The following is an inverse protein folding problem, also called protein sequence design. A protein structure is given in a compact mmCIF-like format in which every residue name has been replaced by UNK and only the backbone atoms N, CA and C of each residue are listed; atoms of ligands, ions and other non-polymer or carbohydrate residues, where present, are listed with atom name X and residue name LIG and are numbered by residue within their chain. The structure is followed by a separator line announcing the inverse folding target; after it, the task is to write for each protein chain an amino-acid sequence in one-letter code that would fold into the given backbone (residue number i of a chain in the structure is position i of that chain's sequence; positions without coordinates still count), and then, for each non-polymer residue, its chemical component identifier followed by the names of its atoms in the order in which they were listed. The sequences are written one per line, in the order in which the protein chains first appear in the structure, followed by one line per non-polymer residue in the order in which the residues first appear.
data_IF_241226240320
#
_entry.id   IF_241226240320
#
_cell.length_a   1.000
_cell.length_b   1.000
_cell.length_c   1.000
_cell.angle_alpha   90.00
_cell.angle_beta   90.00
_cell.angle_gamma   90.00
#
_symmetry.space_group_name_H-M   'P 1'
#
loop_
_entity.id
_entity.type
_entity.pdbx_description
1 polymer ?
#
# COMPACT_ATOMS: atom_id res chain seq x y z
N UNK A 1 -34.56 48.87 3.82
CA UNK A 1 -33.76 48.87 4.96
C UNK A 1 -32.32 47.40 4.23
N UNK A 2 -32.27 46.72 3.58
CA UNK A 2 -31.62 45.71 3.34
C UNK A 2 -30.49 45.23 4.27
N UNK A 3 -30.85 43.85 4.25
CA UNK A 3 -29.90 42.74 5.43
C UNK A 3 -28.85 42.11 4.19
N UNK A 4 -27.79 42.34 5.03
CA UNK A 4 -26.79 41.84 4.64
C UNK A 4 -26.93 40.26 5.03
N UNK A 5 -27.22 39.50 4.80
CA UNK A 5 -26.66 38.00 5.23
C UNK A 5 -25.08 37.60 4.36
N UNK A 6 -23.70 38.17 5.23
CA UNK A 6 -22.65 37.61 4.55
C UNK A 6 -22.76 35.97 4.60
N UNK A 7 -22.60 35.63 3.47
CA UNK A 7 -22.59 33.90 3.12
C UNK A 7 -21.05 33.82 3.92
N UNK A 8 -21.41 32.75 4.71
CA UNK A 8 -20.12 31.94 5.31
C UNK A 8 -19.30 31.39 4.45
N UNK A 9 -18.21 31.56 3.87
CA UNK A 9 -17.69 30.78 2.69
C UNK A 9 -17.21 29.70 3.26
N UNK A 10 -17.48 28.11 2.53
CA UNK A 10 -17.57 27.45 2.86
C UNK A 10 -15.55 26.88 2.96
N UNK A 11 -14.90 27.00 4.28
CA UNK A 11 -13.85 26.81 4.41
C UNK A 11 -12.89 25.79 4.14
N UNK A 12 -12.54 25.85 2.68
CA UNK A 12 -12.03 24.17 2.01
C UNK A 12 -10.90 23.60 2.94
N UNK A 13 -10.95 22.48 3.86
CA UNK A 13 -9.67 22.25 4.68
C UNK A 13 -8.63 22.24 3.72
N UNK A 14 -7.43 22.37 4.32
CA UNK A 14 -6.04 22.52 3.34
C UNK A 14 -5.23 20.79 3.12
N UNK A 15 -4.63 20.83 2.22
CA UNK A 15 -4.18 19.38 2.03
C UNK A 15 -3.32 18.91 3.33
N UNK A 16 -2.86 19.53 4.02
CA UNK A 16 -2.05 18.96 4.93
C UNK A 16 -3.03 18.94 6.23
N UNK A 17 -4.24 19.93 7.07
CA UNK A 17 -5.34 19.54 7.70
C UNK A 17 -6.19 18.08 7.23
N UNK A 18 -5.87 17.88 6.03
CA UNK A 18 -6.68 16.56 5.46
C UNK A 18 -5.70 15.60 6.05
N UNK A 19 -4.75 15.73 5.56
CA UNK A 19 -3.49 14.75 5.84
C UNK A 19 -3.66 14.59 7.21
N UNK A 20 -3.50 15.69 8.38
CA UNK A 20 -3.47 15.07 9.66
C UNK A 20 -4.53 14.42 10.26
N UNK A 21 -5.62 14.94 9.68
CA UNK A 21 -6.77 13.95 10.51
C UNK A 21 -7.07 12.52 9.57
N UNK A 22 -6.34 12.14 8.54
CA UNK A 22 -5.99 10.83 7.93
C UNK A 22 -5.02 9.96 9.17
N UNK A 23 -3.68 10.49 9.09
CA UNK A 23 -2.93 10.50 10.14
C UNK A 23 -3.75 9.86 11.38
N UNK A 24 -4.19 11.29 11.73
CA UNK A 24 -4.76 10.60 13.47
C UNK A 24 -5.35 9.63 13.33
N UNK A 25 -6.37 9.52 12.29
CA UNK A 25 -7.67 8.31 12.53
C UNK A 25 -6.89 6.42 12.28
N UNK A 26 -5.45 6.47 11.89
CA UNK A 26 -4.84 4.69 11.94
C UNK A 26 -4.94 4.57 13.16
N UNK A 27 -5.41 3.51 12.90
CA UNK A 27 -5.65 2.56 13.70
C UNK A 27 -3.98 1.95 14.33
N UNK A 28 -3.58 2.67 15.93
CA UNK A 28 -2.20 1.98 16.62
C UNK A 28 -2.63 0.60 16.93
N UNK A 29 -3.61 -0.17 16.89
CA UNK A 29 -3.71 -1.47 17.68
C UNK A 29 -3.84 -2.23 16.20
N UNK A 30 -3.19 -1.67 15.62
CA UNK A 30 -3.28 -2.40 13.98
C UNK A 30 -1.35 -2.75 14.05
N UNK A 31 -0.75 -1.93 14.58
CA UNK A 31 0.86 -2.08 14.63
C UNK A 31 1.00 -2.67 16.06
N UNK A 32 0.20 -1.91 16.85
CA UNK A 32 1.40 -2.73 18.29
C UNK A 32 1.61 -3.94 18.12
N UNK A 33 3.20 -4.69 18.54
CA UNK A 33 3.25 -5.97 19.00
C UNK A 33 3.01 -6.87 17.55
N UNK A 34 2.65 -6.65 16.17
CA UNK A 34 3.13 -7.16 15.00
C UNK A 34 4.29 -7.71 14.57
N UNK A 35 5.22 -7.17 14.69
CA UNK A 35 6.78 -7.12 14.41
C UNK A 35 7.38 -8.24 14.58
N UNK A 36 6.97 -9.09 15.47
CA UNK A 36 6.69 -10.57 16.13
C UNK A 36 6.01 -11.57 15.92
N UNK A 37 4.64 -11.09 15.14
CA UNK A 37 3.85 -12.12 14.57
C UNK A 37 4.55 -12.68 13.13
N UNK A 38 3.97 -13.27 12.61
CA UNK A 38 3.80 -13.90 11.34
C UNK A 38 2.89 -13.06 10.09
N UNK A 39 2.95 -12.69 9.19
CA UNK A 39 2.18 -11.94 8.30
C UNK A 39 0.79 -12.48 8.28
N UNK A 40 1.03 -13.94 7.97
CA UNK A 40 -0.04 -14.98 7.86
C UNK A 40 -1.08 -14.40 9.19
N UNK A 41 -0.56 -14.39 10.23
CA UNK A 41 -1.31 -14.23 11.85
C UNK A 41 -1.65 -13.09 11.94
N UNK A 42 -1.38 -11.65 10.84
CA UNK A 42 -2.49 -10.82 11.07
C UNK A 42 -2.71 -10.01 9.52
N UNK A 43 -2.62 -10.34 8.45
CA UNK A 43 -3.59 -10.66 7.47
C UNK A 43 -3.65 -12.01 6.57
N UNK A 44 -5.10 -12.03 6.09
CA UNK A 44 -5.79 -12.80 5.08
C UNK A 44 -4.44 -13.03 4.25
N UNK A 45 -4.49 -14.10 2.84
CA UNK A 45 -3.79 -14.09 2.26
C UNK A 45 -4.27 -13.08 0.74
N UNK A 46 -5.89 -12.49 0.63
CA UNK A 46 -6.54 -11.76 0.00
C UNK A 46 -6.02 -10.66 0.39
N UNK A 47 -6.32 -9.80 1.92
CA UNK A 47 -5.90 -8.76 2.41
C UNK A 47 -4.21 -8.64 1.96
N UNK A 48 -3.23 -9.40 1.82
CA UNK A 48 -1.87 -9.60 1.53
C UNK A 48 -1.64 -9.01 0.10
N UNK A 49 -2.69 -9.90 -0.77
CA UNK A 49 -2.69 -9.59 -2.63
C UNK A 49 -3.22 -7.86 -2.34
N UNK A 50 -4.28 -7.51 -1.63
CA UNK A 50 -4.63 -5.61 -2.23
C UNK A 50 -3.25 -5.32 -1.37
N UNK A 51 -2.58 -5.66 -0.10
CA UNK A 51 -1.33 -4.39 0.44
C UNK A 51 -0.55 -4.75 -1.01
N UNK A 52 0.12 -5.90 -1.58
CA UNK A 52 1.10 -5.86 -2.81
C UNK A 52 0.59 -4.28 -4.03
N UNK A 53 -0.72 -4.79 -3.92
CA UNK A 53 -1.00 -3.48 -4.69
C UNK A 53 -1.37 -1.62 -4.79
N UNK A 54 -1.42 -1.71 -3.54
CA UNK A 54 -0.79 -0.75 -2.57
C UNK A 54 0.81 0.06 -2.88
N UNK A 55 1.34 -0.71 -2.17
CA UNK A 55 3.43 -0.80 -2.36
C UNK A 55 3.30 -0.72 -3.92
N UNK A 56 3.31 -1.55 -4.67
CA UNK A 56 3.15 -1.38 -5.79
C UNK A 56 2.80 -0.29 -6.83
N UNK A 57 1.58 0.51 -6.81
CA UNK A 57 1.08 1.78 -7.14
C UNK A 57 2.08 2.81 -6.24
N UNK A 58 2.30 3.00 -5.28
CA UNK A 58 3.12 4.10 -4.68
C UNK A 58 5.11 3.67 -4.73
N UNK A 59 5.55 2.21 -5.65
CA UNK A 59 6.62 2.21 -5.88
C UNK A 59 6.62 2.88 -7.36
N UNK A 60 5.56 2.37 -8.23
CA UNK A 60 5.26 3.22 -9.53
C UNK A 60 5.34 4.47 -9.83
N UNK A 61 4.86 5.49 -8.55
CA UNK A 61 4.60 6.61 -8.45
C UNK A 61 5.69 7.43 -8.16
N UNK A 62 6.12 6.52 -7.25
CA UNK A 62 8.16 7.46 -6.75
C UNK A 62 8.82 7.07 -8.20
N UNK A 63 8.63 6.21 -8.88
CA UNK A 63 8.88 5.52 -9.87
C UNK A 63 8.98 7.01 -11.27
N UNK A 64 7.96 7.29 -11.83
CA UNK A 64 7.35 8.27 -12.48
C UNK A 64 7.53 9.97 -11.97
N UNK A 65 8.17 9.82 -10.43
CA UNK A 65 8.59 11.19 -9.58
C UNK A 65 10.07 10.87 -9.71
N UNK A 66 10.81 10.03 -9.48
CA UNK A 66 12.31 9.86 -10.14
C UNK A 66 12.94 10.64 -11.44
N UNK A 67 11.92 9.50 -12.51
CA UNK A 67 12.20 9.98 -13.67
C UNK A 67 12.09 11.42 -14.01
N UNK A 68 11.02 11.71 -13.85
CA UNK A 68 10.95 13.82 -13.62
C UNK A 68 12.14 14.34 -12.89
N UNK A 69 12.79 13.63 -11.90
CA UNK A 69 13.99 14.29 -11.22
C UNK A 69 15.18 13.81 -12.26
N UNK A 70 15.15 13.00 -12.93
CA UNK A 70 16.42 12.34 -13.27
C UNK A 70 17.53 11.37 -13.04
N UNK A 71 16.78 11.22 -11.92
CA UNK A 71 17.40 9.68 -11.12
C UNK A 71 16.81 8.69 -11.05
N UNK A 72 17.98 7.67 -11.11
CA UNK A 72 17.71 6.25 -11.56
C UNK A 72 16.91 5.38 -10.42
N UNK A 73 16.89 6.05 -8.98
CA UNK A 73 16.64 5.21 -7.82
C UNK A 73 16.84 5.82 -6.72
N UNK A 74 15.75 5.15 -5.30
CA UNK A 74 15.87 6.17 -4.65
C UNK A 74 15.30 5.61 -3.12
N UNK A 75 15.96 5.53 -1.93
CA UNK A 75 15.61 4.22 -0.49
C UNK A 75 13.99 4.58 -0.04
N UNK A 76 13.35 3.66 0.09
CA UNK A 76 12.01 3.84 0.40
C UNK A 76 11.60 4.72 2.03
N UNK A 77 13.06 4.57 2.60
CA UNK A 77 12.98 6.12 3.60
C UNK A 77 13.35 7.04 3.53
N UNK A 78 13.38 7.24 1.74
CA UNK A 78 13.97 8.80 1.30
C UNK A 78 12.45 9.76 1.05
N UNK A 79 11.74 10.66 1.70
CA UNK A 79 11.09 11.19 1.36
C UNK A 79 10.91 12.12 -0.15
N UNK A 80 9.99 12.18 -0.55
CA UNK A 80 9.69 13.27 -2.06
C UNK A 80 10.41 14.60 -1.56
N UNK A 81 9.81 15.05 -0.74
CA UNK A 81 10.67 16.16 0.44
C UNK A 81 12.47 16.23 0.45
N UNK A 82 12.35 15.26 0.43
CA UNK A 82 14.12 15.27 0.34
C UNK A 82 14.32 14.99 -0.75
N UNK A 83 14.01 14.73 -1.89
CA UNK A 83 14.36 14.64 -2.65
C UNK A 83 14.72 15.82 -4.17
N UNK A 84 13.91 17.04 -3.40
CA UNK A 84 14.00 17.87 -4.09
C UNK A 84 14.54 18.85 -3.05
N UNK A 85 15.37 18.85 -1.95
CA UNK A 85 16.34 19.36 -1.24
C UNK A 85 15.83 20.35 -0.13
N UNK A 86 14.48 19.63 0.35
CA UNK A 86 13.80 20.15 1.66
C UNK A 86 14.73 19.28 2.66
N UNK A 87 15.10 19.81 4.14
CA UNK A 87 15.72 19.31 4.69
C UNK A 87 14.60 19.03 5.95
N UNK A 88 15.03 17.92 6.80
CA UNK A 88 14.40 17.45 7.75
C UNK A 88 15.13 18.45 9.11
N UNK A 89 14.11 19.41 9.97
CA UNK A 89 14.68 19.71 11.29
C UNK A 89 14.98 18.57 12.42
N UNK A 90 15.56 19.17 12.74
CA UNK A 90 16.29 18.13 13.92
C UNK A 90 15.35 17.46 15.14
N UNK A 91 14.57 18.57 15.22
CA UNK A 91 13.14 18.12 15.99
C UNK A 91 12.19 17.69 15.66
N UNK A 92 12.38 17.19 14.19
CA UNK A 92 10.76 17.18 13.29
C UNK A 92 10.17 15.24 13.92
N UNK A 93 11.24 14.65 14.84
CA UNK A 93 10.66 13.23 15.38
C UNK A 93 9.73 13.43 16.13
N UNK A 94 10.65 14.47 17.18
CA UNK A 94 9.58 15.09 18.71
C UNK A 94 8.15 15.88 18.48
N UNK A 95 8.20 16.75 17.51
CA UNK A 95 7.34 17.20 17.03
C UNK A 95 6.09 16.23 16.33
N UNK A 96 6.48 15.56 15.88
CA UNK A 96 5.34 14.20 15.03
C UNK A 96 5.00 13.77 16.08
N UNK A 97 5.60 12.89 17.28
CA UNK A 97 4.94 12.45 18.37
C UNK A 97 4.24 13.05 19.04
N UNK A 98 4.57 14.21 19.08
CA UNK A 98 3.61 14.91 20.14
C UNK A 98 2.12 15.43 19.46
N UNK A 99 2.13 15.50 18.20
CA UNK A 99 1.04 16.16 17.58
C UNK A 99 0.25 14.84 17.13
N UNK A 100 0.96 13.54 17.16
CA UNK A 100 0.18 12.10 16.66
C UNK A 100 0.41 11.28 17.43
N UNK A 101 -0.14 11.34 18.72
CA UNK A 101 0.73 10.41 19.95
C UNK A 101 0.04 8.88 19.70
N UNK A 102 -0.69 8.88 19.03
CA UNK A 102 -1.02 7.25 18.56
C UNK A 102 0.33 6.99 17.65
N UNK A 103 0.82 7.09 17.39
CA UNK A 103 1.95 6.85 16.61
C UNK A 103 3.34 6.24 17.81
N UNK A 104 3.38 6.95 19.12
CA UNK A 104 4.05 6.79 20.32
C UNK A 104 4.94 4.93 20.18
N UNK A 105 3.59 4.14 20.26
CA UNK A 105 3.63 2.79 20.66
C UNK A 105 3.54 2.21 19.58
N UNK A 106 3.87 2.46 18.45
CA UNK A 106 4.23 1.99 17.04
C UNK A 106 5.53 1.58 16.66
N UNK A 107 6.29 0.55 16.95
CA UNK A 107 7.53 -0.22 16.78
C UNK A 107 8.14 -0.48 15.28
N UNK A 108 7.02 0.53 14.40
CA UNK A 108 7.70 0.31 12.84
C UNK A 108 7.52 1.91 12.67
N UNK A 109 9.62 1.78 12.41
CA UNK A 109 9.83 3.08 12.16
C UNK A 109 9.49 3.57 10.33
N UNK A 110 9.07 2.73 9.51
CA UNK A 110 8.60 3.39 8.39
C UNK A 110 7.50 3.81 7.84
N UNK A 111 6.23 3.64 8.85
CA UNK A 111 5.18 3.63 8.88
C UNK A 111 5.34 5.49 9.44
N UNK A 112 5.92 5.46 10.24
CA UNK A 112 6.45 6.94 11.25
C UNK A 112 6.72 7.95 9.77
N UNK A 113 7.93 7.34 9.69
CA UNK A 113 8.98 7.81 8.62
C UNK A 113 7.87 8.31 6.99
N UNK A 114 7.31 7.71 6.40
CA UNK A 114 6.29 8.23 5.53
C UNK A 114 5.07 8.69 5.86
N UNK A 115 4.86 8.95 6.93
CA UNK A 115 3.37 9.39 7.88
C UNK A 115 3.63 11.21 7.59
N UNK A 116 5.20 10.93 8.36
CA UNK A 116 5.76 12.64 8.55
C UNK A 116 6.27 13.03 6.72
N UNK A 117 6.87 12.47 5.61
CA UNK A 117 7.09 12.72 4.41
C UNK A 117 5.49 13.05 3.83
N UNK A 118 4.55 12.42 4.07
CA UNK A 118 2.88 12.67 3.68
C UNK A 118 2.41 14.25 3.95
N UNK A 119 2.34 14.13 5.16
CA UNK A 119 2.55 15.16 5.96
C UNK A 119 2.72 16.56 5.31
N UNK A 120 4.19 16.94 5.08
CA UNK A 120 5.21 17.68 4.41
C UNK A 120 5.22 18.23 3.27
N UNK A 121 4.50 16.79 2.56
CA UNK A 121 4.50 16.75 0.75
C UNK A 121 2.59 17.84 0.79
N UNK A 122 1.84 17.05 1.45
CA UNK A 122 0.79 18.06 1.49
C UNK A 122 1.02 19.62 2.24
N UNK A 123 1.85 19.90 3.21
CA UNK A 123 1.89 21.37 3.19
C UNK A 123 2.45 21.62 2.26
N UNK A 124 3.75 21.27 1.70
CA UNK A 124 4.37 21.94 0.39
C UNK A 124 3.18 22.08 -1.18
N UNK A 125 1.92 21.15 -0.80
CA UNK A 125 0.98 21.70 -1.79
C UNK A 125 0.28 22.89 -1.57
N UNK A 126 -0.14 22.42 -0.17
CA UNK A 126 -0.59 24.05 0.35
C UNK A 126 0.08 25.46 0.28
N UNK A 127 1.68 25.40 0.15
CA UNK A 127 2.65 26.59 -0.58
C UNK A 127 2.33 26.29 -1.77
N UNK A 128 1.97 25.64 -2.51
CA UNK A 128 2.19 25.72 -3.71
C UNK A 128 3.45 25.40 -4.52
N UNK A 129 4.29 24.31 -3.89
CA UNK A 129 5.40 23.92 -4.60
C UNK A 129 5.42 23.41 -5.93
N UNK A 130 5.85 23.96 -7.29
CA UNK A 130 5.54 23.04 -8.41
C UNK A 130 6.40 21.74 -8.22
N UNK A 131 6.85 20.98 -7.45
CA UNK A 131 6.76 19.76 -7.58
C UNK A 131 5.74 18.91 -6.73
N UNK A 132 5.15 19.63 -5.75
CA UNK A 132 4.65 18.29 -4.96
C UNK A 132 3.34 18.89 -5.81
N UNK A 133 3.02 19.89 -6.62
CA UNK A 133 1.71 20.11 -7.49
C UNK A 133 1.39 19.01 -8.36
N UNK A 134 2.82 19.23 -8.70
CA UNK A 134 2.23 18.23 -10.05
C UNK A 134 2.23 16.29 -9.76
N UNK A 135 2.68 16.08 -8.12
CA UNK A 135 3.05 14.59 -7.97
C UNK A 135 1.82 14.97 -6.48
N UNK A 136 0.22 15.21 -6.42
CA UNK A 136 -0.36 15.67 -5.42
C UNK A 136 -0.87 14.36 -4.71
N UNK A 137 -0.73 13.29 -4.78
CA UNK A 137 -1.17 12.00 -4.66
C UNK A 137 0.10 10.87 -4.38
N UNK A 138 1.14 11.02 -4.92
CA UNK A 138 2.08 10.17 -4.52
C UNK A 138 2.50 9.15 -3.18
N UNK A 139 2.05 10.28 -2.51
CA UNK A 139 1.52 9.37 -0.92
C UNK A 139 0.47 8.14 -0.91
N UNK A 140 -0.55 8.54 -2.02
CA UNK A 140 -1.96 8.16 -1.61
C UNK A 140 -2.29 6.68 -1.55
N UNK A 141 -1.06 6.36 -2.06
CA UNK A 141 -1.24 4.49 -2.27
C UNK A 141 -1.11 3.99 -0.68
N UNK A 142 0.40 4.52 -0.19
CA UNK A 142 1.15 4.30 0.62
C UNK A 142 0.34 4.65 2.29
N UNK A 143 -0.35 5.20 2.60
CA UNK A 143 -1.23 5.85 3.45
C UNK A 143 -2.31 5.15 3.88
N UNK A 144 -3.45 4.55 2.64
CA UNK A 144 -3.74 3.93 2.18
C UNK A 144 -3.67 2.47 2.78
N UNK A 145 -2.68 1.99 2.62
CA UNK A 145 -1.66 0.81 2.97
C UNK A 145 -2.28 0.66 4.54
N UNK A 146 -1.42 1.98 5.21
CA UNK A 146 -1.37 2.14 6.81
C UNK A 146 -2.84 2.07 7.05
N UNK A 147 -3.77 2.87 6.57
CA UNK A 147 -5.47 3.09 6.97
C UNK A 147 -5.92 1.27 7.61
N UNK A 148 -5.13 0.66 6.02
CA UNK A 148 -5.87 -0.78 6.10
C UNK A 148 -5.20 -1.97 7.13
N UNK A 149 -3.84 -1.12 7.70
CA UNK A 149 -3.53 -2.24 8.89
C UNK A 149 -2.35 -2.87 8.07
N UNK A 150 -2.03 -2.78 6.86
CA UNK A 150 -0.99 -3.28 6.03
C UNK A 150 0.29 -2.13 6.28
N UNK A 151 1.08 -2.84 5.48
CA UNK A 151 3.06 -2.58 5.71
C UNK A 151 4.00 -3.56 6.55
N UNK A 152 3.28 -4.54 6.95
CA UNK A 152 4.29 -5.02 7.74
C UNK A 152 5.61 -5.43 7.00
N UNK A 153 6.55 -4.75 8.05
CA UNK A 153 8.26 -4.67 7.20
C UNK A 153 8.75 -6.07 8.04
N UNK A 154 9.12 -7.27 6.91
CA UNK A 154 10.28 -8.06 7.56
C UNK A 154 11.35 -7.47 7.46
N UNK A 155 12.41 -7.54 9.38
CA UNK A 155 13.45 -7.14 9.27
C UNK A 155 14.58 -8.25 9.17
N UNK A 156 13.78 -9.27 8.99
CA UNK A 156 14.92 -10.93 9.23
C UNK A 156 15.55 -10.67 7.43
N UNK A 157 14.67 -10.23 6.50
CA UNK A 157 15.67 -9.51 4.78
C UNK A 157 15.36 -8.52 4.84
N UNK A 158 15.08 -7.16 5.50
CA UNK A 158 15.09 -6.41 5.08
C UNK A 158 14.17 -5.49 4.17
N UNK A 159 13.23 -6.12 3.74
CA UNK A 159 12.07 -6.03 3.38
C UNK A 159 10.73 -5.50 3.46
N UNK A 160 10.34 -4.70 2.37
CA UNK A 160 8.78 -4.42 3.06
C UNK A 160 7.96 -5.54 2.44
N UNK A 161 6.92 -6.08 3.51
CA UNK A 161 5.99 -6.90 3.55
C UNK A 161 5.21 -6.73 2.84
N UNK A 162 4.03 -7.15 1.05
CA UNK A 162 2.99 -6.73 0.90
C UNK A 162 2.65 -7.61 -0.35
N UNK A 163 1.34 -8.70 -0.03
CA UNK A 163 1.14 -9.25 -1.30
C UNK A 163 2.06 -10.85 -1.25
N UNK A 164 2.12 -11.39 -2.52
CA UNK A 164 3.08 -12.40 -2.75
C UNK A 164 4.68 -12.32 -3.10
N UNK A 165 5.03 -11.13 -2.57
CA UNK A 165 6.28 -10.94 -3.15
C UNK A 165 6.64 -9.88 -1.81
N UNK A 166 7.98 -9.49 -1.75
CA UNK A 166 9.01 -9.25 -0.62
C UNK A 166 9.50 -7.50 -2.04
N UNK A 167 9.06 -6.47 -1.11
CA UNK A 167 9.85 -5.19 -1.66
C UNK A 167 10.42 -4.58 -1.65
N UNK A 168 11.71 -4.49 -2.69
CA UNK A 168 12.63 -3.94 -2.32
C UNK A 168 12.78 -2.92 -1.60
N UNK A 169 14.58 -2.53 -0.89
CA UNK A 169 14.40 -1.06 -0.11
C UNK A 169 14.64 0.03 -1.41
N UNK A 170 15.09 -0.40 -2.35
CA UNK A 170 15.64 0.34 -3.09
C UNK A 170 13.73 0.68 -4.28
N UNK A 171 13.82 1.91 -4.89
CA UNK A 171 12.81 2.11 -5.70
C UNK A 171 13.15 2.71 -6.82
N UNK A 172 13.61 1.85 -7.95
CA UNK A 172 13.78 2.30 -9.34
C UNK A 172 13.10 2.93 -10.03
N UNK A 173 13.24 4.32 -10.81
CA UNK A 173 12.68 4.54 -11.73
C UNK A 173 12.00 4.60 -12.49
N UNK A 174 12.63 2.61 -13.41
CA UNK A 174 11.93 1.91 -14.40
C UNK A 174 10.44 1.34 -13.43
N UNK A 175 10.20 1.53 -12.19
CA UNK A 175 8.81 1.17 -12.32
C UNK A 175 7.79 2.17 -12.52
N UNK A 176 8.24 3.51 -13.07
CA UNK A 176 7.23 4.58 -13.41
C UNK A 176 6.72 4.22 -14.90
N UNK A 177 7.33 3.27 -15.49
CA UNK A 177 6.96 2.40 -16.53
C UNK A 177 5.92 1.30 -16.68
N UNK A 178 5.32 1.19 -15.48
CA UNK A 178 4.33 0.40 -15.29
C UNK A 178 3.63 1.23 -15.65
N UNK A 179 2.16 0.78 -15.61
CA UNK A 179 0.93 1.10 -16.00
C UNK A 179 -0.09 1.13 -14.71
N UNK A 180 -0.65 2.18 -14.23
CA UNK A 180 -1.57 2.49 -12.59
C UNK A 180 -2.07 1.29 -12.75
N UNK A 181 -2.08 1.09 -11.45
CA UNK A 181 -2.43 -0.02 -10.31
C UNK A 181 -3.88 0.74 -9.73
N UNK A 182 -5.47 0.27 -10.32
CA UNK A 182 -6.51 0.72 -9.36
C UNK A 182 -6.27 -0.09 -8.04
N UNK A 183 -6.44 1.32 -7.52
CA UNK A 183 -6.09 1.62 -5.77
C UNK A 183 -7.55 1.56 -5.42
N UNK A 184 -8.32 1.93 -6.07
CA UNK A 184 -10.24 2.19 -5.52
C UNK A 184 -10.54 1.09 -4.55
N UNK A 185 -11.27 1.50 -3.18
CA UNK A 185 -12.01 0.60 -2.58
C UNK A 185 -12.38 -1.02 -3.09
N UNK A 186 -13.20 -0.41 -4.09
CA UNK A 186 -13.93 -1.63 -4.93
C UNK A 186 -12.84 -2.66 -5.58
N UNK A 187 -12.01 -2.37 -6.01
CA UNK A 187 -10.85 -2.14 -6.87
C UNK A 187 -9.78 -3.48 -5.69
N UNK A 188 -9.70 -2.99 -4.21
CA UNK A 188 -9.03 -3.77 -3.41
C UNK A 188 -9.84 -4.97 -2.42
N UNK A 189 -11.24 -4.43 -2.69
CA UNK A 189 -11.54 -5.34 -1.91
C UNK A 189 -12.35 -6.45 -2.89
N UNK A 190 -12.27 -6.19 -3.98
CA UNK A 190 -12.12 -7.74 -5.43
C UNK A 190 -11.31 -8.72 -5.28
N UNK A 191 -10.04 -7.99 -4.95
CA UNK A 191 -8.60 -8.62 -4.80
C UNK A 191 -8.92 -9.66 -3.59
N UNK A 192 -9.66 -8.88 -2.41
CA UNK A 192 -9.67 -10.26 -1.45
C UNK A 192 -10.73 -10.99 -1.45
N UNK A 193 -12.02 -10.37 -2.23
CA UNK A 193 -12.95 -11.65 -2.14
C UNK A 193 -12.20 -12.83 -3.13
N UNK A 194 -11.62 -12.40 -4.44
CA UNK A 194 -10.97 -13.31 -5.63
C UNK A 194 -10.21 -14.43 -4.68
N UNK A 195 -8.81 -13.77 -4.17
CA UNK A 195 -8.24 -14.67 -3.34
C UNK A 195 -8.89 -15.73 -2.37
N UNK A 196 -9.96 -14.85 -1.66
CA UNK A 196 -10.52 -15.92 -0.81
C UNK A 196 -11.37 -16.83 -1.43
N UNK A 197 -12.39 -16.62 -2.45
CA UNK A 197 -13.25 -17.70 -3.24
C UNK A 197 -11.51 -18.83 -3.79
N UNK A 198 -10.67 -18.12 -4.48
CA UNK A 198 -9.63 -19.35 -4.53
C UNK A 198 -9.27 -19.99 -3.93
N UNK A 199 -9.35 -19.55 -2.51
CA UNK A 199 -8.56 -20.68 -1.12
C UNK A 199 -9.85 -21.60 -0.82
N UNK A 200 -11.00 -20.48 -1.17
CA UNK A 200 -12.01 -22.05 -0.80
C UNK A 200 -12.02 -23.02 -1.60
N UNK A 201 -12.02 -22.93 -3.04
CA UNK A 201 -12.00 -24.05 -4.32
C UNK A 201 -11.06 -24.34 -4.48
N UNK A 202 -9.88 -24.17 -3.77
CA UNK A 202 -8.07 -25.38 -3.34
C UNK A 202 -8.62 -26.18 -2.20
N UNK A 203 -9.02 -25.45 -0.85
CA UNK A 203 -9.65 -26.58 -0.37
C UNK A 203 -10.29 -27.25 -0.20
N UNK A 204 -11.58 -27.21 -1.47
CA UNK A 204 -12.65 -28.09 -2.22
C UNK A 204 -11.69 -29.12 -2.79
N UNK A 205 -10.85 -28.20 -3.37
CA UNK A 205 -9.96 -29.67 -4.47
C UNK A 205 -9.25 -30.74 -3.69
N UNK A 206 -8.38 -29.82 -2.87
CA UNK A 206 -7.74 -30.49 -1.53
C UNK A 206 -8.63 -31.67 -0.93
N UNK A 207 -9.71 -31.41 -1.01
CA UNK A 207 -10.81 -32.73 -0.33
C UNK A 207 -11.23 -33.83 -1.11
N UNK A 208 -10.87 -33.50 -2.55
CA UNK A 208 -11.21 -34.42 -3.45
C UNK A 208 -12.11 -33.83 -4.13
N UNK A 209 -12.80 -32.87 -4.30
CA UNK A 209 -14.22 -32.49 -5.33
C UNK A 209 -12.99 -31.90 -6.46
N UNK A 210 -13.37 -32.90 -7.39
CA UNK A 210 -13.11 -32.05 -9.03
C UNK A 210 -13.82 -31.10 -9.45
N UNK A 211 -14.96 -30.85 -9.26
CA UNK A 211 -16.22 -29.70 -9.49
C UNK A 211 -15.21 -28.43 -10.02
N UNK A 212 -15.64 -28.03 -11.29
CA UNK A 212 -14.71 -27.18 -12.20
C UNK A 212 -15.83 -25.28 -11.49
N UNK A 213 -14.66 -24.81 -10.98
CA UNK A 213 -15.44 -23.41 -10.89
C UNK A 213 -14.79 -22.43 -11.60
N UNK A 214 -15.50 -21.62 -12.16
CA UNK A 214 -15.66 -20.43 -12.69
C UNK A 214 -14.98 -19.11 -12.10
N UNK A 215 -14.49 -18.47 -12.85
CA UNK A 215 -13.26 -17.55 -12.35
C UNK A 215 -14.26 -16.14 -12.05
N UNK A 216 -14.27 -15.66 -11.14
CA UNK A 216 -15.48 -14.52 -10.47
C UNK A 216 -15.04 -13.05 -11.48
N UNK A 217 -13.97 -12.70 -11.94
CA UNK A 217 -13.25 -11.80 -13.04
C UNK A 217 -13.78 -11.90 -13.94
N UNK A 218 -14.10 -12.91 -14.41
CA UNK A 218 -14.60 -13.14 -16.31
C UNK A 218 -15.16 -14.35 -16.70
N UNK A 219 -16.10 -15.00 -15.85
CA UNK A 219 -16.47 -16.21 -15.45
C UNK A 219 -16.20 -17.51 -16.58
N UNK A 220 -14.71 -17.52 -17.00
CA UNK A 220 -14.09 -18.71 -17.95
C UNK A 220 -13.76 -19.46 -16.55
N UNK A 221 -12.72 -20.36 -16.76
CA UNK A 221 -12.77 -21.70 -15.88
C UNK A 221 -11.74 -21.57 -15.61
N UNK A 222 -11.13 -21.78 -14.16
CA UNK A 222 -10.22 -21.61 -13.30
C UNK A 222 -9.56 -23.45 -13.31
N UNK A 223 -8.19 -23.17 -13.62
CA UNK A 223 -7.39 -24.29 -13.64
C UNK A 223 -6.59 -24.63 -12.47
N UNK A 224 -6.62 -25.80 -11.68
CA UNK A 224 -5.79 -25.99 -10.69
C UNK A 224 -4.29 -26.60 -11.28
N UNK A 225 -3.20 -26.47 -11.15
CA UNK A 225 -2.00 -27.15 -11.30
C UNK A 225 -1.49 -27.41 -10.00
N UNK A 226 -1.08 -28.77 -10.08
CA UNK A 226 -0.60 -29.06 -8.79
C UNK A 226 1.16 -29.91 -8.61
N UNK A 227 1.62 -29.29 -8.02
CA UNK A 227 3.61 -29.47 -7.68
C UNK A 227 3.87 -29.66 -6.53
N UNK A 228 4.63 -30.22 -6.92
CA UNK A 228 5.60 -30.50 -5.46
C UNK A 228 7.12 -30.41 -5.46
N UNK A 229 7.65 -29.17 -4.57
CA UNK A 229 8.85 -29.14 -3.96
C UNK A 229 9.77 -30.11 -3.94
N UNK A 230 11.10 -29.77 -4.17
CA UNK A 230 12.28 -30.50 -4.09
C UNK A 230 11.99 -31.32 -2.62
N UNK A 231 11.50 -30.38 -1.81
CA UNK A 231 11.66 -31.04 -0.12
C UNK A 231 10.32 -31.98 0.14
N UNK A 232 9.55 -32.08 -1.44
CA UNK A 232 7.99 -32.86 -1.27
C UNK A 232 6.63 -31.92 -0.96
N UNK A 233 6.79 -31.15 -0.51
CA UNK A 233 5.63 -30.09 0.32
C UNK A 233 4.83 -29.77 -1.51
N UNK A 234 3.62 -29.96 -1.12
CA UNK A 234 2.67 -29.48 -2.67
C UNK A 234 2.54 -28.25 -2.39
N UNK A 235 2.75 -27.32 -3.96
CA UNK A 235 2.13 -26.13 -4.22
C UNK A 235 0.91 -26.37 -5.32
N UNK A 236 0.22 -25.30 -5.12
CA UNK A 236 -0.71 -25.29 -6.14
C UNK A 236 -0.41 -23.88 -6.93
N UNK A 237 -0.54 -23.65 -8.74
CA UNK A 237 -0.38 -22.54 -9.44
C UNK A 237 -2.34 -22.64 -9.72
N UNK A 238 -2.77 -21.39 -9.44
CA UNK A 238 -4.19 -21.54 -9.88
C UNK A 238 -4.36 -20.07 -10.93
N UNK A 239 -4.64 -20.89 -12.03
CA UNK A 239 -5.13 -19.35 -12.73
C UNK A 239 -6.64 -19.40 -13.91
N UNK A 240 -6.92 -18.38 -14.39
CA UNK A 240 -7.86 -18.60 -15.32
C UNK A 240 -7.30 -18.72 -16.91
N UNK A 241 -8.32 -19.38 -17.38
CA UNK A 241 -7.63 -19.54 -18.99
C UNK A 241 -7.68 -18.72 -19.59
N UNK A 242 -8.63 -17.45 -18.95
CA UNK A 242 -8.13 -16.03 -19.92
C UNK A 242 -6.58 -15.51 -19.25
N UNK A 243 -6.37 -15.53 -20.82
CA UNK A 243 -4.92 -14.75 -20.65
C UNK A 243 -5.04 -13.24 -19.96
N UNK A 244 -3.75 -12.92 -19.11
CA UNK A 244 -4.11 -11.71 -18.13
C UNK A 244 -4.53 -11.55 -17.12
N UNK A 245 -5.96 -12.80 -16.71
CA UNK A 245 -6.28 -12.33 -16.05
C UNK A 245 -5.91 -13.07 -14.27
N UNK A 246 -6.55 -14.01 -13.69
CA UNK A 246 -6.13 -14.63 -12.37
C UNK A 246 -5.50 -15.23 -12.31
N UNK A 247 -4.09 -15.17 -11.63
CA UNK A 247 -2.62 -16.20 -12.19
C UNK A 247 -2.13 -16.06 -10.51
N UNK A 248 -2.19 -17.40 -9.74
CA UNK A 248 -1.55 -17.19 -8.33
C UNK A 248 -0.86 -18.34 -8.01
N UNK A 249 -0.16 -18.34 -7.11
CA UNK A 249 0.63 -19.62 -6.57
C UNK A 249 0.14 -19.62 -5.30
N UNK A 250 -0.10 -20.80 -4.91
CA UNK A 250 -0.68 -21.37 -3.03
C UNK A 250 -0.47 -22.23 -2.85
N UNK A 251 0.33 -21.72 -1.35
CA UNK A 251 1.24 -23.33 -0.69
C UNK A 251 0.23 -23.33 0.67
#
# INVERSE_FOLDING_TARGET
MKEHLEIDGDKRMSYYESAAKRIRNIDPNLYIGISQKKYEEVRTKGEYASDATLIAEYYRRVGVFLQHLSREATGIYVGMDLLIGYRIPDDAWDNFVVDFPNFKDIDLSLIKLLSMHYLRWCALIDERNSFALQFPDIYEPIITLFERGGGRISTHHHELVGGFGGFPKTIYATRGDMNPFDISEGALEKIIEEVKFVEAYLEEYRNGDLTERNCIRCGNRLLIHSHITEYGYPWYKIKCESEHCFNKNFS
#
